data_IF_377765471386
#
_entry.id   IF_377765471386
#
_cell.length_a   1.000
_cell.length_b   1.000
_cell.length_c   1.000
_cell.angle_alpha   90.00
_cell.angle_beta   90.00
_cell.angle_gamma   90.00
#
_symmetry.space_group_name_H-M   'P 1'
#
loop_
_entity.id
_entity.type
_entity.pdbx_description
1 polymer ?
#
# COMPACT_ATOMS: atom_id res chain seq x y z
N UNK A 1 16.72 -10.82 0.04
CA UNK A 1 15.11 -10.74 -0.11
C UNK A 1 14.99 -11.36 -1.33
N UNK A 2 13.27 -11.48 -1.22
CA UNK A 2 12.70 -11.77 -2.59
C UNK A 2 12.51 -11.07 -3.41
N UNK A 3 12.27 -11.39 -4.83
CA UNK A 3 12.30 -10.74 -6.02
C UNK A 3 10.87 -10.11 -5.90
N UNK A 4 9.84 -11.20 -5.21
CA UNK A 4 8.48 -10.10 -4.96
C UNK A 4 8.33 -9.16 -4.02
N UNK A 5 9.27 -9.07 -2.92
CA UNK A 5 9.52 -7.97 -1.64
C UNK A 5 10.01 -6.44 -3.09
N UNK A 6 10.88 -6.97 -3.25
CA UNK A 6 11.44 -5.69 -4.13
C UNK A 6 10.46 -5.34 -5.35
N UNK A 7 9.60 -6.01 -5.81
CA UNK A 7 8.71 -5.29 -6.44
C UNK A 7 7.65 -4.93 -6.01
N UNK A 8 6.89 -5.58 -4.78
CA UNK A 8 6.38 -4.82 -4.04
C UNK A 8 6.79 -3.26 -3.58
N UNK A 9 8.18 -3.10 -3.07
CA UNK A 9 8.85 -1.91 -3.11
C UNK A 9 8.56 -0.66 -4.53
N UNK A 10 9.12 -1.37 -5.44
CA UNK A 10 8.97 -0.53 -6.40
C UNK A 10 7.40 -0.38 -6.92
N UNK A 11 6.61 -0.96 -6.60
CA UNK A 11 5.21 -0.54 -6.51
C UNK A 11 4.84 0.54 -5.99
N UNK A 12 4.87 0.43 -4.79
CA UNK A 12 4.37 1.03 -4.01
C UNK A 12 5.01 2.75 -4.08
N UNK A 13 6.34 2.77 -4.26
CA UNK A 13 7.35 3.99 -4.98
C UNK A 13 6.17 4.55 -5.49
N UNK A 14 6.40 3.56 -7.07
CA UNK A 14 5.82 3.92 -8.07
C UNK A 14 4.08 4.47 -7.82
N UNK A 15 3.61 4.33 -7.22
CA UNK A 15 2.02 4.47 -6.45
C UNK A 15 2.53 6.08 -5.69
N UNK A 16 3.42 6.07 -4.86
CA UNK A 16 3.57 7.09 -3.86
C UNK A 16 3.89 8.47 -4.78
N UNK A 17 4.93 8.04 -6.03
CA UNK A 17 5.02 9.27 -6.66
C UNK A 17 4.24 9.81 -8.02
N UNK A 18 3.26 8.82 -7.85
CA UNK A 18 2.08 9.16 -9.48
C UNK A 18 2.25 8.68 -10.62
N UNK A 19 3.61 7.62 -10.59
CA UNK A 19 3.93 7.05 -11.77
C UNK A 19 2.98 5.98 -11.92
N UNK A 20 1.76 6.34 -12.35
CA UNK A 20 0.79 4.75 -12.40
C UNK A 20 1.03 3.79 -13.63
N UNK A 21 2.12 4.08 -14.47
CA UNK A 21 1.76 3.91 -15.81
C UNK A 21 3.32 2.88 -15.23
N UNK A 22 3.94 3.15 -14.49
CA UNK A 22 4.93 1.82 -14.02
C UNK A 22 4.82 1.02 -12.76
N UNK A 23 3.61 1.52 -11.79
CA UNK A 23 2.56 1.08 -10.80
C UNK A 23 2.24 -0.39 -11.78
N UNK A 24 1.27 0.08 -12.99
CA UNK A 24 0.84 -1.08 -13.57
C UNK A 24 1.34 -2.13 -13.97
N UNK A 25 2.99 -1.32 -14.77
CA UNK A 25 3.72 -2.87 -15.34
C UNK A 25 4.11 -3.87 -13.87
N UNK A 26 4.39 -3.44 -12.97
CA UNK A 26 5.22 -3.87 -11.77
C UNK A 26 3.43 -5.07 -11.48
N UNK A 27 2.35 -4.40 -11.42
CA UNK A 27 1.32 -5.16 -10.88
C UNK A 27 0.94 -6.04 -11.77
N UNK A 28 1.25 -5.72 -12.83
CA UNK A 28 1.25 -7.30 -13.62
C UNK A 28 1.93 -8.21 -13.91
N UNK A 29 3.53 -7.86 -13.59
CA UNK A 29 4.30 -9.17 -12.99
C UNK A 29 4.14 -9.51 -11.61
N UNK A 30 3.55 -8.87 -10.77
CA UNK A 30 2.99 -9.21 -9.04
C UNK A 30 1.68 -10.13 -9.50
N UNK A 31 1.10 -10.28 -10.62
CA UNK A 31 0.02 -11.48 -11.24
C UNK A 31 0.62 -12.81 -10.95
N UNK A 32 1.56 -12.88 -10.59
CA UNK A 32 1.94 -14.65 -10.31
C UNK A 32 2.04 -14.89 -9.24
N UNK A 33 1.53 -13.67 -7.96
CA UNK A 33 0.67 -14.01 -6.71
C UNK A 33 -0.57 -15.30 -7.09
N UNK A 34 -1.04 -14.63 -8.06
CA UNK A 34 -2.38 -15.47 -8.41
C UNK A 34 -2.05 -16.96 -8.36
N UNK A 35 -2.89 -17.74 -7.79
CA UNK A 35 -3.18 -19.36 -7.92
C UNK A 35 -1.86 -19.61 -6.82
N UNK A 36 -0.96 -19.15 -6.22
CA UNK A 36 -0.53 -19.48 -5.21
C UNK A 36 -0.76 -19.77 -3.39
N UNK A 37 -2.39 -19.85 -3.88
CA UNK A 37 -2.93 -20.27 -2.72
C UNK A 37 -3.65 -18.73 -2.28
N UNK A 38 -4.44 -18.90 -1.23
CA UNK A 38 -5.92 -17.78 -0.70
C UNK A 38 -4.71 -16.55 -0.31
N UNK A 39 -4.07 -16.99 0.26
CA UNK A 39 -2.69 -15.99 1.10
C UNK A 39 -2.37 -15.43 -0.03
N UNK A 40 -1.87 -16.03 -0.84
CA UNK A 40 -0.84 -14.95 -2.30
C UNK A 40 -2.32 -14.05 -2.94
N UNK A 41 -3.19 -14.98 -2.91
CA UNK A 41 -3.98 -13.97 -4.03
C UNK A 41 -4.80 -12.58 -2.61
N UNK A 42 -5.11 -12.50 -1.58
CA UNK A 42 -5.54 -11.90 -0.45
C UNK A 42 -4.37 -10.70 -0.87
N UNK A 43 -2.94 -11.07 -1.20
CA UNK A 43 -1.87 -9.92 -1.57
C UNK A 43 -2.19 -9.36 -2.54
N UNK A 44 -2.34 -10.07 -3.58
CA UNK A 44 -2.41 -9.45 -4.75
C UNK A 44 -3.44 -8.66 -5.16
N UNK A 45 -4.80 -8.67 -4.15
CA UNK A 45 -6.03 -8.11 -4.73
C UNK A 45 -5.66 -6.79 -3.61
N UNK A 46 -4.84 -6.79 -2.63
CA UNK A 46 -4.84 -6.14 -1.48
C UNK A 46 -3.95 -4.43 -2.27
N UNK A 47 -2.61 -4.88 -3.23
CA UNK A 47 -2.33 -4.73 -4.30
C UNK A 47 -3.05 -3.65 -5.54
N UNK A 48 -3.67 -4.44 -5.88
CA UNK A 48 -4.97 -4.20 -7.14
C UNK A 48 -6.00 -3.10 -6.58
N UNK A 49 -6.04 -2.64 -5.50
CA UNK A 49 -7.00 -2.24 -4.45
C UNK A 49 -6.43 -0.96 -4.35
N UNK A 50 -4.93 -0.33 -4.50
CA UNK A 50 -3.90 0.67 -4.01
C UNK A 50 -4.02 1.35 -5.30
N UNK A 51 -3.96 0.61 -6.76
CA UNK A 51 -3.56 0.79 -7.68
C UNK A 51 -5.27 1.85 -7.94
N UNK A 52 -6.01 0.83 -7.86
CA UNK A 52 -7.58 1.05 -8.29
C UNK A 52 -8.25 2.46 -7.91
N UNK A 53 -7.72 2.58 -6.38
CA UNK A 53 -7.88 3.59 -5.52
C UNK A 53 -7.07 5.05 -5.79
N UNK A 54 -5.98 4.64 -6.37
CA UNK A 54 -5.22 5.89 -6.90
C UNK A 54 -5.16 6.37 -8.00
N UNK A 55 -5.69 5.78 -8.98
CA UNK A 55 -6.44 6.20 -10.41
C UNK A 55 -7.96 6.95 -10.83
N UNK A 56 -8.51 6.44 -9.80
CA UNK A 56 -9.41 7.17 -9.12
C UNK A 56 -9.63 8.43 -8.50
N UNK A 57 -8.71 8.53 -8.07
CA UNK A 57 -7.73 9.75 -7.31
C UNK A 57 -9.37 9.54 -5.71
N UNK A 58 -9.34 8.60 -5.10
CA UNK A 58 -10.25 8.46 -4.53
C UNK A 58 -9.47 8.59 -2.43
N UNK A 59 -10.51 10.39 -2.71
CA UNK A 59 -9.32 10.95 -1.36
C UNK A 59 -10.04 9.98 -0.52
N UNK A 60 -11.22 9.28 -0.02
CA UNK A 60 -11.72 8.41 1.15
C UNK A 60 -10.56 7.39 1.28
N UNK A 61 -10.10 6.54 0.43
CA UNK A 61 -9.40 4.99 0.35
C UNK A 61 -7.84 5.67 1.16
N UNK A 62 -7.44 4.61 1.91
CA UNK A 62 -7.21 4.80 2.79
C UNK A 62 -5.42 4.70 2.49
N UNK A 63 -5.20 4.72 1.29
CA UNK A 63 -3.72 4.81 0.63
C UNK A 63 -3.89 5.79 -0.09
N UNK A 64 -4.55 6.87 -0.43
CA UNK A 64 -4.19 8.24 -0.74
C UNK A 64 -4.52 9.20 0.68
N UNK A 65 -5.52 8.82 1.70
CA UNK A 65 -5.20 9.43 2.89
C UNK A 65 -4.10 9.05 3.46
N UNK A 66 -3.39 8.06 3.64
CA UNK A 66 -1.95 7.63 4.30
C UNK A 66 -0.94 8.41 3.40
N UNK A 67 -0.66 8.68 1.96
CA UNK A 67 -0.35 9.16 1.33
C UNK A 67 0.01 10.96 1.12
N UNK A 68 -1.57 11.26 1.43
CA UNK A 68 -1.59 12.89 1.01
C UNK A 68 -2.04 13.80 2.36
N UNK A 69 -2.74 13.00 3.37
CA UNK A 69 -2.75 14.15 4.41
C UNK A 69 -2.84 13.39 6.11
N UNK A 70 -2.15 12.47 5.98
CA UNK A 70 -1.49 11.53 7.28
C UNK A 70 0.20 12.10 7.55
N UNK A 71 -0.04 12.56 8.22
CA UNK A 71 1.97 12.43 9.18
C UNK A 71 2.12 11.01 9.65
N UNK A 72 3.70 11.13 9.58
CA UNK A 72 4.27 9.87 9.93
C UNK A 72 3.58 8.60 10.83
N UNK A 73 3.57 9.74 12.30
CA UNK A 73 2.82 9.66 13.56
C UNK A 73 1.38 8.98 13.58
N UNK A 74 0.35 9.33 12.50
CA UNK A 74 -0.66 8.72 12.48
C UNK A 74 -1.09 7.84 11.86
N UNK A 75 0.31 7.73 10.48
CA UNK A 75 0.29 5.98 9.98
C UNK A 75 1.02 4.83 10.80
N UNK A 76 1.52 4.92 11.56
CA UNK A 76 1.90 4.25 12.51
C UNK A 76 0.75 3.67 13.88
N UNK A 77 0.36 4.59 14.53
CA UNK A 77 -1.11 4.26 14.57
C UNK A 77 -2.48 3.22 13.98
N UNK A 78 -2.05 3.74 12.73
CA UNK A 78 -2.99 2.62 12.05
C UNK A 78 -2.56 1.79 11.27
N UNK A 79 -1.09 1.69 11.42
CA UNK A 79 -0.49 0.17 11.59
C UNK A 79 -0.68 -0.73 12.69
N UNK A 80 -0.33 -0.37 14.03
CA UNK A 80 -0.55 -0.53 14.86
C UNK A 80 -1.92 -1.05 15.25
N UNK A 81 -3.17 -0.72 15.00
CA UNK A 81 -4.50 -0.87 14.52
C UNK A 81 -5.07 -1.95 13.63
N UNK A 82 -4.05 -1.94 12.35
CA UNK A 82 -4.39 -2.79 11.93
C UNK A 82 -3.44 -4.35 11.97
N UNK A 83 -2.49 -4.39 12.67
CA UNK A 83 -1.57 -5.42 13.45
C UNK A 83 -2.30 -5.93 14.14
N UNK A 84 -3.15 -5.55 15.30
CA UNK A 84 -3.80 -5.65 16.32
C UNK A 84 -4.97 -6.86 15.63
N UNK A 85 -5.65 -6.41 14.80
CA UNK A 85 -6.87 -6.97 14.32
C UNK A 85 -6.74 -8.03 13.22
N UNK A 86 -5.36 -8.14 12.73
CA UNK A 86 -4.74 -9.74 12.52
C UNK A 86 -4.72 -10.92 12.81
N UNK A 87 -4.20 -10.44 14.05
CA UNK A 87 -4.07 -11.31 15.45
C UNK A 87 -5.04 -12.17 15.78
N UNK A 88 -6.10 -11.53 15.29
CA UNK A 88 -7.93 -12.82 15.56
C UNK A 88 -7.47 -13.90 15.10
N UNK A 89 -7.84 -15.14 15.50
CA UNK A 89 -8.00 -16.10 15.31
C UNK A 89 -9.13 -16.59 13.93
N UNK A 90 -10.25 -15.10 13.53
CA UNK A 90 -10.82 -15.29 12.67
C UNK A 90 -10.82 -15.08 11.40
N UNK A 91 -9.80 -14.72 11.35
CA UNK A 91 -9.20 -14.27 9.58
C UNK A 91 -9.09 -15.12 9.02
N UNK A 92 -9.10 -15.31 7.44
CA UNK A 92 -8.98 -16.51 6.75
C UNK A 92 -7.77 -16.31 5.94
N UNK A 93 -6.71 -17.40 5.49
CA UNK A 93 -5.88 -16.73 4.79
C UNK A 93 -5.75 -15.53 3.80
N UNK A 94 -6.54 -15.97 3.06
CA UNK A 94 -7.05 -14.47 1.84
C UNK A 94 -7.10 -13.18 2.88
N UNK A 95 -7.72 -13.11 3.76
CA UNK A 95 -7.69 -11.85 4.44
C UNK A 95 -6.39 -11.52 5.07
N UNK A 96 -6.13 -12.79 5.87
CA UNK A 96 -4.20 -12.50 6.30
C UNK A 96 -3.70 -12.08 5.40
N UNK A 97 -3.30 -12.32 3.88
CA UNK A 97 -2.53 -12.07 2.66
C UNK A 97 -3.18 -10.30 2.75
N UNK A 98 -4.37 -10.30 2.64
CA UNK A 98 -4.64 -8.71 2.11
C UNK A 98 -3.89 -7.97 3.36
N UNK A 99 -4.55 -8.35 4.49
CA UNK A 99 -4.19 -7.55 5.53
C UNK A 99 -2.46 -7.46 5.77
N UNK A 100 -1.46 -8.61 6.12
CA UNK A 100 -0.18 -8.48 5.64
C UNK A 100 0.28 -7.78 4.69
N UNK A 101 -0.28 -7.51 3.49
CA UNK A 101 0.18 -6.99 2.35
C UNK A 101 0.04 -5.44 2.90
N UNK A 102 -1.16 -5.19 3.39
CA UNK A 102 -1.24 -4.11 3.96
C UNK A 102 -0.41 -3.18 4.86
N UNK A 103 -0.17 -4.13 5.64
CA UNK A 103 0.97 -3.63 6.53
C UNK A 103 2.34 -3.40 5.84
N UNK A 104 2.60 -4.24 4.92
CA UNK A 104 3.88 -3.98 4.43
C UNK A 104 3.99 -2.57 3.59
N UNK A 105 2.72 -2.38 2.81
CA UNK A 105 2.49 -1.07 2.44
C UNK A 105 2.74 0.16 3.45
N UNK A 106 1.90 0.17 4.26
CA UNK A 106 2.40 1.11 5.56
C UNK A 106 3.68 1.61 5.78
N UNK A 107 4.23 0.22 6.72
CA UNK A 107 5.59 0.59 6.37
C UNK A 107 6.60 0.86 5.24
N UNK A 108 6.25 1.15 4.41
CA UNK A 108 7.18 1.32 2.83
C UNK A 108 6.55 3.05 2.43
N UNK A 109 5.86 3.35 3.45
CA UNK A 109 4.42 4.86 2.74
C UNK A 109 5.48 5.41 4.16
N UNK A 110 5.64 5.11 5.45
CA UNK A 110 6.36 5.19 6.71
C UNK A 110 7.69 6.24 6.00
N UNK A 111 8.59 4.94 5.70
CA UNK A 111 9.76 4.98 4.96
C UNK A 111 9.90 6.02 4.06
N UNK A 112 9.20 6.09 3.07
CA UNK A 112 8.49 6.92 1.99
C UNK A 112 8.91 8.60 2.48
N UNK A 113 7.84 8.49 3.60
CA UNK A 113 7.69 9.67 4.09
C UNK A 113 8.68 10.57 4.64
N UNK A 114 9.35 9.39 5.85
CA UNK A 114 10.88 10.00 6.11
C UNK A 114 11.90 10.46 5.30
N UNK A 115 12.04 9.49 3.65
CA UNK A 115 13.46 9.89 3.51
C UNK A 115 13.13 11.00 2.31
N UNK A 116 11.68 10.84 1.76
CA UNK A 116 11.85 12.07 0.47
C UNK A 116 9.59 12.23 0.81
N UNK A 117 10.34 13.86 1.51
CA UNK A 117 8.89 13.89 2.37
C UNK A 117 8.00 14.60 0.96
N UNK A 118 7.12 14.32 0.46
CA UNK A 118 6.30 15.56 -0.39
C UNK A 118 5.77 16.86 -0.03
N UNK A 119 6.78 17.58 -0.09
CA UNK A 119 6.78 19.28 -0.10
C UNK A 119 4.94 19.25 0.47
N UNK A 120 4.29 19.76 1.29
CA UNK A 120 3.43 20.31 1.71
C UNK A 120 2.77 21.07 0.28
N UNK A 121 2.35 20.90 -0.76
CA UNK A 121 1.96 21.80 -2.24
C UNK A 121 0.60 22.56 -1.86
N UNK A 122 0.49 22.73 -0.36
CA UNK A 122 -0.57 24.34 -0.93
C UNK A 122 -0.16 25.57 -0.71
N UNK A 123 1.06 26.41 -1.62
CA UNK A 123 -0.20 27.09 -2.48
C UNK A 123 -1.20 28.32 -1.84
N UNK A 124 -0.11 28.90 -1.68
CA UNK A 124 -0.03 30.46 -1.75
C UNK A 124 -1.79 30.36 -2.83
N UNK A 125 -2.26 30.77 -1.79
CA UNK A 125 -3.71 31.48 -2.05
C UNK A 125 -3.98 33.19 -1.57
N UNK A 126 -3.92 34.09 -2.43
CA UNK A 126 -3.70 35.70 -1.92
C UNK A 126 -5.03 35.83 -1.19
#
# INVERSE_FOLDING_TARGET
>A
MSWIEDKVKQYVRSLYFEAYGEASRILDKLRELKGKGEYSEGRFYALQGLLVAAQRGDKEALFLKVRDQMEVNEIRKVREELSARIKSPVVDDFDRGFFEQWLEVLDQLIELKEKEPRGRGEGSSK
#
